data_IF_932298800701
#
_entry.id   IF_932298800701
#
_cell.length_a   1.000
_cell.length_b   1.000
_cell.length_c   1.000
_cell.angle_alpha   90.00
_cell.angle_beta   90.00
_cell.angle_gamma   90.00
#
_symmetry.space_group_name_H-M   'P 1'
#
loop_
_entity.id
_entity.type
_entity.pdbx_description
1 polymer ?
#
# COMPACT_ATOMS: atom_id res chain seq x y z
N UNK A 1 -15.00 19.14 44.86
CA UNK A 1 -13.82 18.19 44.41
C UNK A 1 -14.62 16.92 44.15
N UNK A 2 -14.72 16.78 42.50
CA UNK A 2 -14.97 15.92 41.87
C UNK A 2 -13.94 14.68 42.03
N UNK A 3 -13.97 13.62 42.79
CA UNK A 3 -13.07 12.32 42.60
C UNK A 3 -13.49 11.62 41.72
N UNK A 4 -13.14 11.43 40.31
CA UNK A 4 -12.86 10.36 39.39
C UNK A 4 -12.21 9.52 39.75
N UNK A 5 -13.05 8.05 39.74
CA UNK A 5 -12.89 6.91 41.00
C UNK A 5 -12.12 5.93 39.23
N UNK A 6 -10.76 5.86 40.30
CA UNK A 6 -9.99 5.12 39.05
C UNK A 6 -9.76 4.21 38.43
N UNK A 7 -11.11 3.24 38.97
CA UNK A 7 -11.48 1.96 38.55
C UNK A 7 -12.24 2.81 37.24
N UNK A 8 -13.21 3.58 36.93
CA UNK A 8 -13.74 3.83 35.74
C UNK A 8 -12.79 4.43 34.47
N UNK A 9 -11.65 5.19 34.87
CA UNK A 9 -10.75 5.28 34.00
C UNK A 9 -10.23 3.98 33.78
N UNK A 10 -9.99 3.19 34.51
CA UNK A 10 -9.05 1.67 33.70
C UNK A 10 -10.01 1.41 32.90
N UNK A 11 -11.26 1.28 33.44
CA UNK A 11 -12.59 0.77 32.45
C UNK A 11 -12.43 1.58 31.27
N UNK A 12 -12.28 3.01 31.00
CA UNK A 12 -12.62 3.32 30.13
C UNK A 12 -11.16 3.27 29.53
N UNK A 13 -9.69 2.94 29.50
CA UNK A 13 -8.62 2.66 29.04
C UNK A 13 -8.74 1.29 28.58
N UNK A 14 -9.27 0.17 29.40
CA UNK A 14 -9.64 -0.94 28.90
C UNK A 14 -10.26 -1.19 27.62
N UNK A 15 -11.34 -0.66 27.58
CA UNK A 15 -12.17 -0.61 26.23
C UNK A 15 -11.43 -0.03 25.45
N UNK A 16 -10.72 1.32 25.60
CA UNK A 16 -10.07 2.16 24.13
C UNK A 16 -9.42 0.55 23.92
N UNK A 17 -8.64 -0.10 24.74
CA UNK A 17 -7.67 -0.94 24.04
C UNK A 17 -8.36 -2.57 22.77
N UNK A 18 -9.91 -2.23 22.51
CA UNK A 18 -10.01 -3.33 22.04
C UNK A 18 -11.09 -3.09 21.36
N UNK A 19 -10.14 -1.82 20.18
CA UNK A 19 -11.00 -2.42 18.49
C UNK A 19 -10.16 -1.89 18.01
N UNK A 20 -8.70 -2.02 18.13
CA UNK A 20 -7.82 -2.15 16.92
C UNK A 20 -8.14 -3.08 15.61
N UNK A 21 -9.00 -2.66 14.94
CA UNK A 21 -9.37 -3.12 13.29
C UNK A 21 -7.95 -3.52 13.27
N UNK A 22 -7.75 -4.66 13.03
CA UNK A 22 -6.16 -5.22 12.44
C UNK A 22 -6.62 -5.77 10.76
N UNK A 23 -5.42 -4.83 10.04
CA UNK A 23 -5.78 -5.46 8.76
C UNK A 23 -4.96 -6.74 8.80
N UNK A 24 -5.98 -7.87 7.98
CA UNK A 24 -5.10 -8.91 7.40
C UNK A 24 -3.72 -8.18 7.52
N UNK A 25 -2.37 -9.08 7.88
CA UNK A 25 -1.37 -8.98 7.76
C UNK A 25 -0.54 -10.16 7.41
N UNK A 26 0.34 -10.04 5.96
CA UNK A 26 1.07 -11.18 5.82
C UNK A 26 2.49 -10.48 5.37
N UNK A 27 3.36 -11.39 5.46
CA UNK A 27 4.80 -11.38 5.16
C UNK A 27 5.30 -12.11 3.77
N UNK A 28 5.93 -11.59 2.94
CA UNK A 28 6.19 -12.28 1.70
C UNK A 28 6.74 -13.25 1.64
N UNK A 29 7.60 -13.75 2.85
CA UNK A 29 8.67 -15.11 2.81
C UNK A 29 7.56 -15.98 3.74
N UNK A 30 6.30 -15.97 4.42
CA UNK A 30 4.88 -17.04 4.72
C UNK A 30 4.82 -17.95 3.34
N UNK A 31 4.53 -18.90 3.67
CA UNK A 31 4.09 -20.64 2.73
C UNK A 31 2.26 -19.82 2.82
N UNK A 32 1.90 -19.19 3.35
CA UNK A 32 0.83 -19.04 3.12
C UNK A 32 0.26 -17.86 1.89
N UNK A 33 1.28 -16.82 1.76
CA UNK A 33 1.25 -16.06 1.14
C UNK A 33 2.70 -16.52 -0.68
N UNK A 34 3.08 -16.85 -0.29
CA UNK A 34 4.50 -17.25 -1.15
C UNK A 34 4.42 -18.70 -1.50
N UNK A 35 4.45 -19.33 -2.37
CA UNK A 35 4.88 -20.83 -2.69
C UNK A 35 5.70 -20.63 -3.85
N UNK A 36 6.87 -21.61 -3.87
CA UNK A 36 7.65 -21.94 -4.61
C UNK A 36 7.19 -22.69 -5.68
N UNK A 37 6.13 -23.45 -5.63
CA UNK A 37 5.12 -24.53 -6.13
C UNK A 37 4.30 -24.49 -7.11
N UNK A 38 2.83 -23.33 -6.20
CA UNK A 38 1.80 -22.87 -6.57
C UNK A 38 1.45 -21.57 -6.21
N UNK A 39 0.90 -20.76 -7.67
CA UNK A 39 0.86 -19.26 -7.23
C UNK A 39 -0.66 -19.09 -6.05
N UNK A 40 -0.34 -18.98 -5.13
CA UNK A 40 -1.53 -18.45 -3.94
C UNK A 40 -2.64 -17.46 -4.24
N UNK A 41 -3.71 -18.26 -4.10
CA UNK A 41 -5.03 -17.26 -3.95
C UNK A 41 -5.38 -16.90 -2.51
N UNK A 42 -5.30 -15.68 -2.44
CA UNK A 42 -5.90 -14.39 -1.08
C UNK A 42 -7.30 -14.00 -1.74
N UNK A 43 -8.11 -14.68 -0.83
CA UNK A 43 -9.11 -13.97 -0.78
C UNK A 43 -9.46 -12.61 0.29
N UNK A 44 -10.04 -11.73 -0.30
CA UNK A 44 -10.41 -10.71 0.36
C UNK A 44 -12.17 -10.84 0.86
N UNK A 45 -12.16 -10.43 2.12
CA UNK A 45 -13.73 -10.56 2.99
C UNK A 45 -14.11 -9.48 3.03
N UNK A 46 -15.40 -9.21 3.72
CA UNK A 46 -15.97 -7.57 4.06
C UNK A 46 -15.83 -7.37 5.12
N UNK A 47 -15.95 -6.02 5.15
CA UNK A 47 -15.61 -4.97 6.74
C UNK A 47 -14.09 -5.21 6.83
N UNK A 48 -13.40 -5.23 7.47
CA UNK A 48 -12.12 -5.71 8.30
C UNK A 48 -11.36 -6.72 7.47
N UNK A 49 -11.71 -7.66 7.32
CA UNK A 49 -11.42 -8.28 6.12
C UNK A 49 -11.26 -7.81 4.82
N UNK A 50 -11.77 -6.90 4.19
CA UNK A 50 -11.82 -6.74 3.26
C UNK A 50 -10.88 -5.67 2.35
N UNK A 51 -9.31 -6.02 3.25
CA UNK A 51 -7.87 -5.14 3.10
C UNK A 51 -7.03 -6.37 3.61
N UNK A 52 -5.69 -6.44 3.06
CA UNK A 52 -4.60 -7.32 3.11
C UNK A 52 -3.38 -6.15 3.24
N UNK A 53 -2.52 -6.48 3.80
CA UNK A 53 -1.37 -5.78 4.17
C UNK A 53 -0.36 -6.94 3.88
N UNK A 54 0.81 -6.43 2.61
CA UNK A 54 2.12 -7.22 2.60
C UNK A 54 2.85 -6.67 2.49
N UNK A 55 3.83 -7.12 3.37
CA UNK A 55 4.96 -6.40 4.25
C UNK A 55 5.81 -7.36 3.95
N UNK A 56 7.37 -6.75 3.61
CA UNK A 56 8.83 -7.23 3.66
C UNK A 56 10.21 -6.51 4.72
N UNK A 57 10.75 -6.67 5.15
CA UNK A 57 11.84 -5.71 5.60
C UNK A 57 13.09 -6.68 5.71
N UNK A 58 13.84 -6.79 4.57
CA UNK A 58 15.32 -6.96 4.44
C UNK A 58 16.21 -6.16 5.59
N UNK A 59 16.33 -6.89 6.36
CA UNK A 59 17.84 -6.43 7.35
C UNK A 59 18.75 -7.49 6.78
N UNK A 60 20.30 -7.32 7.46
CA UNK A 60 21.22 -8.62 7.35
C UNK A 60 20.97 -10.12 7.74
N UNK A 61 20.07 -9.84 8.54
CA UNK A 61 19.66 -11.01 9.38
C UNK A 61 18.47 -12.02 8.87
N UNK A 62 18.23 -12.53 7.87
CA UNK A 62 17.00 -12.79 6.87
C UNK A 62 17.51 -13.99 6.94
N UNK A 63 16.31 -15.03 7.33
CA UNK A 63 15.89 -16.56 7.63
C UNK A 63 16.47 -17.33 6.04
N UNK A 64 16.32 -16.82 5.15
CA UNK A 64 16.45 -17.47 4.07
C UNK A 64 17.60 -17.38 3.21
N UNK A 65 18.85 -16.57 3.63
CA UNK A 65 20.35 -15.73 3.46
C UNK A 65 20.25 -15.80 1.69
N UNK A 66 19.47 -15.61 1.08
CA UNK A 66 18.58 -15.25 -0.90
C UNK A 66 19.64 -16.21 -1.68
N UNK A 67 20.10 -17.31 -1.63
CA UNK A 67 21.12 -18.23 -2.15
C UNK A 67 20.53 -18.49 -3.75
N UNK A 68 19.51 -17.98 -3.92
CA UNK A 68 18.72 -18.34 -5.29
C UNK A 68 17.67 -16.44 -5.28
N UNK A 69 17.61 -16.57 -6.60
CA UNK A 69 16.06 -15.80 -6.87
C UNK A 69 15.24 -15.58 -6.42
N UNK A 70 14.56 -14.86 -5.80
CA UNK A 70 13.33 -14.84 -4.84
C UNK A 70 12.07 -14.14 -6.05
N UNK A 71 11.34 -15.41 -6.08
CA UNK A 71 9.66 -14.71 -6.79
C UNK A 71 8.80 -15.32 -5.98
N UNK A 72 8.37 -14.51 -5.39
CA UNK A 72 6.70 -14.97 -4.95
C UNK A 72 5.48 -14.55 -6.44
N UNK A 73 4.80 -15.01 -6.17
CA UNK A 73 3.55 -14.51 -7.32
C UNK A 73 2.54 -14.98 -6.41
N UNK A 74 1.10 -14.18 -6.34
CA UNK A 74 0.00 -14.48 -5.65
C UNK A 74 -1.03 -13.68 -6.22
N UNK A 75 -2.12 -14.32 -6.51
CA UNK A 75 -3.77 -13.40 -6.48
C UNK A 75 -4.18 -13.06 -5.90
N UNK A 76 -4.73 -12.14 -5.61
CA UNK A 76 -5.95 -11.62 -4.84
C UNK A 76 -7.15 -11.51 -5.42
N UNK A 77 -8.46 -12.09 -4.55
CA UNK A 77 -9.48 -12.42 -5.46
C UNK A 77 -10.79 -12.01 -4.52
N UNK A 78 -11.24 -10.89 -5.01
CA UNK A 78 -12.55 -10.37 -3.86
C UNK A 78 -13.69 -11.19 -3.94
N UNK A 79 -14.25 -11.31 -2.92
CA UNK A 79 -15.46 -12.89 -2.84
C UNK A 79 -16.44 -12.38 -3.48
N UNK A 80 -16.82 -10.99 -3.94
CA UNK A 80 -18.02 -10.72 -4.08
C UNK A 80 -17.28 -10.45 -6.19
N UNK A 81 -18.04 -10.72 -7.25
CA UNK A 81 -17.84 -10.98 -8.37
C UNK A 81 -18.60 -9.71 -9.06
N UNK A 82 -18.84 -8.46 -8.23
CA UNK A 82 -19.33 -7.07 -8.50
C UNK A 82 -18.40 -5.98 -7.78
N UNK A 83 -17.33 -6.25 -7.36
CA UNK A 83 -16.20 -5.77 -6.46
C UNK A 83 -15.29 -5.70 -7.34
N UNK A 84 -14.65 -4.28 -6.68
CA UNK A 84 -12.69 -4.07 -7.47
C UNK A 84 -12.57 -4.88 -6.71
N UNK A 85 -10.95 -4.01 -6.73
CA UNK A 85 -9.75 -4.51 -6.01
C UNK A 85 -8.65 -2.92 -6.12
N UNK A 86 -8.27 -2.35 -5.44
CA UNK A 86 -7.18 -1.09 -5.15
C UNK A 86 -6.13 -1.87 -4.45
N UNK A 87 -5.24 -1.20 -5.09
CA UNK A 87 -3.59 -1.65 -4.93
C UNK A 87 -3.24 -0.39 -4.33
N UNK A 88 -2.31 -0.35 -3.42
CA UNK A 88 -1.09 0.76 -3.55
C UNK A 88 -0.06 0.38 -2.86
N UNK A 89 0.94 0.99 -3.43
CA UNK A 89 2.73 0.93 -2.96
C UNK A 89 2.61 1.57 -1.54
N UNK A 90 2.34 1.73 -0.13
CA UNK A 90 2.52 2.20 0.80
C UNK A 90 4.22 2.63 1.16
N UNK A 91 4.87 1.96 0.71
CA UNK A 91 6.70 1.91 0.88
C UNK A 91 7.17 0.92 -0.31
N UNK A 92 8.10 1.51 -0.64
CA UNK A 92 9.15 1.13 -1.15
C UNK A 92 11.05 1.11 -1.41
N UNK A 93 11.24 0.27 -0.84
CA UNK A 93 12.66 0.41 -0.89
C UNK A 93 13.75 -0.55 -1.40
N UNK A 94 13.54 -0.37 -2.70
CA UNK A 94 14.23 -1.76 -3.63
C UNK A 94 15.15 -1.38 -4.31
N UNK A 95 15.96 -2.11 -5.01
CA UNK A 95 17.02 -2.02 -5.52
C UNK A 95 16.90 -1.40 -7.26
N UNK A 96 17.84 -0.90 -7.91
CA UNK A 96 17.37 -0.14 -9.24
C UNK A 96 19.22 0.00 -9.78
N UNK A 97 19.70 -0.23 -11.19
CA UNK A 97 20.60 0.32 -11.72
C UNK A 97 20.47 1.37 -11.55
N UNK A 98 21.37 2.19 -11.00
CA UNK A 98 21.62 3.72 -11.00
C UNK A 98 21.62 4.19 -12.25
N UNK A 99 22.39 3.62 -13.13
CA UNK A 99 22.86 3.85 -14.83
C UNK A 99 22.15 3.77 -16.08
N UNK A 100 21.40 2.89 -15.80
CA UNK A 100 19.94 2.17 -16.88
C UNK A 100 18.65 2.31 -16.37
N UNK A 101 18.68 2.90 -15.14
CA UNK A 101 17.41 3.17 -14.00
C UNK A 101 16.35 1.47 -14.19
N UNK A 102 16.58 0.65 -14.49
CA UNK A 102 16.05 -1.13 -14.33
C UNK A 102 15.98 -1.42 -13.25
N UNK A 103 15.13 -1.87 -12.64
CA UNK A 103 14.95 -2.84 -11.54
C UNK A 103 15.86 -4.02 -11.39
N UNK A 104 16.44 -3.86 -9.81
CA UNK A 104 16.75 -4.83 -9.95
C UNK A 104 16.52 -5.88 -9.02
N UNK A 105 16.11 -5.06 -8.09
CA UNK A 105 14.28 -6.06 -7.81
C UNK A 105 13.28 -5.20 -7.68
N UNK A 106 12.07 -5.76 -7.73
CA UNK A 106 10.99 -5.28 -8.15
C UNK A 106 9.57 -5.80 -7.21
N UNK A 107 8.46 -4.90 -7.57
CA UNK A 107 7.03 -5.27 -7.66
C UNK A 107 5.79 -5.02 -8.49
N UNK A 108 5.60 -5.92 -9.42
CA UNK A 108 4.92 -6.35 -10.51
C UNK A 108 2.98 -6.49 -10.53
N UNK A 109 2.44 -6.01 -10.72
CA UNK A 109 0.79 -6.25 -11.05
C UNK A 109 0.64 -6.32 -12.47
N UNK A 110 -0.41 -7.48 -12.51
CA UNK A 110 -0.78 -7.75 -13.59
C UNK A 110 -2.19 -8.16 -13.51
N UNK A 111 -2.93 -7.24 -14.41
CA UNK A 111 -4.85 -7.50 -14.64
C UNK A 111 -5.08 -9.16 -15.24
N UNK A 112 -5.94 -9.52 -14.75
CA UNK A 112 -6.68 -10.76 -15.50
C UNK A 112 -6.79 -10.97 -17.21
N UNK A 113 -6.69 -9.90 -17.63
CA UNK A 113 -6.12 -9.68 -19.28
C UNK A 113 -5.38 -9.84 -19.55
N UNK A 114 -4.23 -10.38 -18.50
CA UNK A 114 -3.13 -10.82 -19.14
C UNK A 114 -1.73 -9.29 -19.50
N UNK A 115 -2.79 -8.00 -19.33
CA UNK A 115 -1.12 -7.21 -19.44
C UNK A 115 -0.55 -7.11 -17.93
N UNK A 116 0.51 -6.96 -18.33
CA UNK A 116 2.02 -6.49 -17.50
C UNK A 116 2.06 -5.07 -17.20
N UNK A 117 1.75 -4.81 -15.69
CA UNK A 117 2.16 -3.03 -15.83
C UNK A 117 3.04 -3.10 -15.48
N UNK A 118 3.69 -2.02 -15.26
CA UNK A 118 5.16 -1.40 -15.27
C UNK A 118 5.92 -1.68 -13.86
N UNK A 119 6.93 -2.48 -13.58
CA UNK A 119 7.68 -3.03 -12.51
C UNK A 119 8.16 -1.53 -12.21
N UNK A 120 8.03 -1.42 -10.54
CA UNK A 120 8.25 -0.95 -9.36
C UNK A 120 9.56 -1.05 -8.63
N UNK A 121 10.30 -0.42 -8.39
CA UNK A 121 11.54 -0.70 -8.08
C UNK A 121 12.74 1.44 -7.17
N UNK A 122 13.64 1.38 -6.50
CA UNK A 122 14.05 2.15 -6.20
C UNK A 122 13.43 2.80 -4.53
N UNK A 123 13.04 4.15 -4.22
CA UNK A 123 12.17 4.77 -3.36
C UNK A 123 11.18 5.02 -3.62
N UNK A 124 9.72 4.69 -2.80
CA UNK A 124 8.70 5.45 -2.73
C UNK A 124 8.37 5.12 -1.36
N UNK A 125 7.21 6.20 -1.44
CA UNK A 125 6.33 6.70 0.01
C UNK A 125 5.22 7.01 -0.50
N UNK A 126 3.86 6.70 -0.02
CA UNK A 126 3.05 6.58 -0.68
C UNK A 126 2.34 8.61 -0.08
N UNK A 127 2.75 8.73 1.41
CA UNK A 127 2.07 9.94 2.05
C UNK A 127 3.01 11.13 0.96
N UNK A 128 4.23 11.04 -0.13
CA UNK A 128 4.96 11.53 -0.66
C UNK A 128 4.70 11.74 -2.42
N UNK A 129 4.50 10.62 -2.77
CA UNK A 129 4.09 10.42 -4.03
C UNK A 129 2.37 10.66 -4.41
N UNK A 130 1.75 10.96 -3.31
CA UNK A 130 -0.04 11.08 -3.29
C UNK A 130 -0.40 12.21 -3.31
N UNK A 131 1.03 12.75 -2.60
CA UNK A 131 0.52 14.55 -2.22
C UNK A 131 -0.23 14.87 -3.66
N UNK A 132 -1.12 16.18 -3.36
CA UNK A 132 -1.90 17.03 -4.25
C UNK A 132 -1.05 17.02 -5.42
N UNK A 133 0.29 17.86 -4.71
CA UNK A 133 1.50 18.61 -5.87
C UNK A 133 2.41 17.80 -6.74
N UNK A 134 2.08 16.60 -6.59
CA UNK A 134 2.75 15.39 -7.56
C UNK A 134 1.58 15.03 -8.90
N UNK A 135 0.51 15.56 -8.05
CA UNK A 135 -0.46 15.20 -9.52
C UNK A 135 0.09 15.97 -10.87
N UNK A 136 -0.47 15.12 -12.17
CA UNK A 136 -0.11 15.58 -13.08
C UNK A 136 -1.35 16.81 -14.05
N UNK A 137 -0.36 17.82 -13.78
CA UNK A 137 -1.19 19.23 -14.75
C UNK A 137 -1.98 19.23 -15.92
N UNK A 138 -2.48 19.54 -16.63
CA UNK A 138 -3.88 20.57 -15.90
C UNK A 138 -4.59 19.07 -15.85
N UNK A 139 -4.73 17.82 -15.52
CA UNK A 139 -5.50 17.08 -15.80
C UNK A 139 -6.79 17.62 -14.20
N UNK A 140 -7.90 17.17 -14.62
CA UNK A 140 -9.30 17.34 -14.04
C UNK A 140 -9.27 15.69 -13.98
N UNK A 141 -8.45 14.96 -13.47
CA UNK A 141 -9.30 13.58 -12.56
C UNK A 141 -8.47 13.53 -10.86
N UNK A 142 -9.09 13.84 -10.15
CA UNK A 142 -9.50 13.39 -9.01
C UNK A 142 -9.80 11.48 -9.62
N UNK A 143 -10.74 11.58 -10.20
CA UNK A 143 -10.42 10.11 -11.05
C UNK A 143 -9.35 9.15 -11.03
N UNK A 144 -8.61 9.45 -11.35
CA UNK A 144 -7.58 8.76 -12.07
C UNK A 144 -6.32 7.92 -10.49
N UNK A 145 -6.10 7.01 -11.05
CA UNK A 145 -5.07 6.31 -10.41
C UNK A 145 -3.84 6.86 -9.92
N UNK A 146 -2.84 7.12 -8.91
CA UNK A 146 -1.42 7.75 -8.59
C UNK A 146 -0.32 6.74 -9.32
N UNK A 147 0.81 6.97 -9.71
CA UNK A 147 1.61 5.97 -10.48
C UNK A 147 1.91 4.87 -9.70
N UNK A 148 1.71 4.87 -8.61
CA UNK A 148 2.01 3.68 -7.19
C UNK A 148 0.45 3.25 -6.88
N UNK A 149 -0.54 3.02 -7.11
CA UNK A 149 -1.72 2.77 -7.42
C UNK A 149 -2.51 1.76 -8.60
N UNK A 150 -3.41 1.21 -8.02
CA UNK A 150 -3.62 0.60 -9.30
C UNK A 150 -4.91 0.05 -9.05
N UNK A 151 -6.06 -0.05 -10.17
CA UNK A 151 -7.36 -0.40 -9.83
C UNK A 151 -7.67 -1.68 -10.99
N UNK A 152 -7.98 -2.65 -10.46
CA UNK A 152 -9.02 -3.99 -11.37
C UNK A 152 -10.12 -3.71 -11.01
N UNK A 153 -11.31 -3.53 -11.71
CA UNK A 153 -12.58 -3.34 -11.62
C UNK A 153 -13.15 -5.11 -11.14
N UNK A 154 -12.44 -5.97 -11.40
CA UNK A 154 -13.36 -7.27 -11.71
C UNK A 154 -12.42 -8.04 -10.53
N UNK A 155 -12.11 -7.04 -9.72
CA UNK A 155 -11.53 -7.69 -8.06
C UNK A 155 -10.10 -9.05 -8.53
N UNK A 156 -9.81 -9.01 -9.82
CA UNK A 156 -8.90 -9.87 -9.51
C UNK A 156 -7.41 -9.00 -9.74
N UNK A 157 -6.15 -9.60 -9.26
CA UNK A 157 -4.86 -8.19 -9.10
C UNK A 157 -4.03 -9.50 -9.42
N UNK A 158 -3.22 -10.28 -9.80
CA UNK A 158 -1.50 -10.68 -9.41
C UNK A 158 -0.51 -9.45 -9.25
N UNK A 159 -0.03 -10.33 -8.28
CA UNK A 159 1.01 -9.53 -7.73
C UNK A 159 2.45 -10.45 -7.87
N UNK A 160 3.82 -9.93 -8.47
CA UNK A 160 4.80 -10.40 -8.46
C UNK A 160 5.73 -9.39 -7.48
N UNK A 161 6.39 -10.25 -6.84
CA UNK A 161 7.47 -9.60 -5.90
C UNK A 161 9.02 -10.54 -6.45
N UNK A 162 10.02 -9.33 -7.03
CA UNK A 162 11.12 -10.10 -7.02
C UNK A 162 11.72 -9.47 -6.66
N UNK A 163 13.26 -10.52 -6.05
CA UNK A 163 14.29 -10.16 -5.43
C UNK A 163 15.48 -11.14 -5.57
N UNK A 164 16.76 -10.21 -5.76
CA UNK A 164 17.66 -10.49 -6.61
C UNK A 164 18.47 -11.21 -5.28
N UNK A 165 19.16 -12.35 -5.94
CA UNK A 165 20.19 -13.59 -5.06
C UNK A 165 21.10 -12.58 -4.58
N UNK A 166 21.53 -11.42 -5.38
CA UNK A 166 22.34 -10.43 -5.15
C UNK A 166 22.71 -9.81 -3.70
N UNK A 167 23.64 -10.27 -3.38
CA UNK A 167 23.53 -9.37 -1.34
C UNK A 167 23.38 -8.37 -1.87
N UNK A 168 22.94 -7.23 -0.61
CA UNK A 168 22.72 -6.33 -0.18
C UNK A 168 24.12 -5.42 -0.04
N UNK A 169 24.76 -4.46 -0.53
CA UNK A 169 25.91 -4.00 -0.25
C UNK A 169 25.51 -3.06 0.98
N UNK A 170 26.50 -2.71 1.82
CA UNK A 170 26.94 -1.55 3.13
C UNK A 170 25.88 -0.33 2.80
N UNK A 171 24.82 -0.18 3.51
CA UNK A 171 23.77 0.39 3.58
C UNK A 171 22.99 0.96 2.59
N UNK A 172 22.94 -0.56 1.73
CA UNK A 172 21.35 -0.59 1.14
C UNK A 172 20.34 -1.73 2.16
N UNK A 173 19.42 -1.31 2.12
CA UNK A 173 18.67 -2.15 2.73
C UNK A 173 17.23 -2.46 1.56
N UNK A 174 16.26 -3.22 1.85
CA UNK A 174 14.99 -3.92 1.13
C UNK A 174 13.88 -3.76 1.86
N UNK A 175 13.32 -2.50 1.91
CA UNK A 175 11.40 -2.93 2.82
C UNK A 175 10.38 -2.26 1.93
N UNK A 176 9.32 -2.75 1.72
CA UNK A 176 8.32 -2.58 1.29
C UNK A 176 6.99 -2.94 1.78
N UNK A 177 5.66 -2.15 1.61
CA UNK A 177 4.43 -2.48 1.87
C UNK A 177 3.93 -1.83 1.07
N UNK A 178 2.54 -3.01 0.67
CA UNK A 178 1.33 -2.79 0.22
C UNK A 178 0.31 -3.19 0.60
N UNK A 179 -0.68 -2.76 0.12
CA UNK A 179 -2.07 -2.64 0.69
C UNK A 179 -3.19 -2.83 -0.44
N UNK A 180 -3.78 -4.01 -0.28
CA UNK A 180 -5.05 -4.39 -1.11
C UNK A 180 -5.98 -4.03 -0.32
N UNK A 181 -7.38 -3.63 -1.22
CA UNK A 181 -8.61 -3.29 -0.72
C UNK A 181 -9.63 -3.25 -1.82
N UNK A 182 -10.60 -4.29 -0.96
CA UNK A 182 -12.03 -4.46 -1.67
C UNK A 182 -12.80 -3.36 -1.58
N UNK A 183 -13.11 -2.89 -3.02
CA UNK A 183 -13.76 -1.70 -3.35
C UNK A 183 -15.76 -1.98 -4.02
N UNK A 184 -16.21 -1.33 -3.88
CA UNK A 184 -17.78 -2.29 -3.96
C UNK A 184 -18.78 -0.36 -4.35
N UNK A 185 -19.49 -0.70 -5.00
CA UNK A 185 -20.58 0.46 -5.11
C UNK A 185 -21.33 0.86 -3.95
N UNK A 186 -21.30 2.30 -3.05
CA UNK A 186 -21.80 2.63 -2.47
C UNK A 186 -23.33 2.57 -2.06
N UNK A 187 -24.23 2.04 -2.94
CA UNK A 187 -25.55 1.99 -2.78
C UNK A 187 -25.81 1.01 -2.14
N UNK A 188 -25.12 0.12 -1.65
CA UNK A 188 -25.57 -1.01 -0.71
C UNK A 188 -25.09 -0.90 0.50
N UNK A 189 -25.24 -0.11 1.89
CA UNK A 189 -25.01 -0.07 3.01
C UNK A 189 -23.87 1.33 3.26
N UNK A 190 -24.69 2.52 3.15
CA UNK A 190 -24.30 3.50 3.19
C UNK A 190 -23.42 4.28 4.39
N UNK A 191 -23.66 3.11 5.44
CA UNK A 191 -23.41 3.16 6.87
C UNK A 191 -21.86 2.74 6.92
N UNK A 192 -21.60 1.32 6.24
CA UNK A 192 -20.08 0.74 6.52
C UNK A 192 -19.32 0.98 5.83
N UNK A 193 -19.29 1.67 4.52
CA UNK A 193 -18.87 1.53 3.18
C UNK A 193 -18.71 3.55 3.18
N UNK A 194 -17.86 3.91 2.88
CA UNK A 194 -17.43 5.61 2.22
C UNK A 194 -16.56 5.81 1.29
N UNK A 195 -17.21 6.50 -0.17
CA UNK A 195 -16.75 6.61 -1.30
C UNK A 195 -15.39 7.10 -0.98
N UNK A 196 -14.27 6.77 -1.37
CA UNK A 196 -13.10 7.54 -2.17
C UNK A 196 -13.15 8.89 -2.13
N UNK A 197 -13.93 9.27 -3.32
CA UNK A 197 -14.40 11.05 -3.63
C UNK A 197 -15.40 11.02 -3.57
N UNK A 198 -15.76 12.45 -3.31
CA UNK A 198 -17.60 12.85 -3.06
C UNK A 198 -18.46 12.45 -4.35
N UNK A 199 -18.24 12.72 -5.19
CA UNK A 199 -18.52 12.02 -6.52
C UNK A 199 -18.84 10.76 -6.83
N UNK A 200 -17.61 9.98 -6.48
CA UNK A 200 -17.36 8.52 -6.83
C UNK A 200 -18.32 7.61 -6.01
N UNK A 201 -20.04 7.52 -6.47
CA UNK A 201 -21.09 6.30 -5.40
C UNK A 201 -19.81 4.61 -6.05
N UNK A 202 -19.62 4.37 -7.08
CA UNK A 202 -18.90 3.34 -7.46
C UNK A 202 -17.58 2.42 -7.11
N UNK A 203 -17.26 3.40 -6.43
CA UNK A 203 -15.74 3.04 -5.51
C UNK A 203 -15.79 3.36 -3.96
N UNK A 204 -16.27 2.62 -3.04
CA UNK A 204 -16.55 2.70 -1.94
C UNK A 204 -15.90 1.41 -1.29
N UNK A 205 -14.95 1.55 0.27
CA UNK A 205 -14.54 0.89 1.06
C UNK A 205 -14.67 0.90 2.17
N UNK A 206 -14.84 0.20 3.17
CA UNK A 206 -15.16 -0.03 4.49
C UNK A 206 -14.59 1.22 5.46
N UNK A 207 -15.56 1.64 6.42
CA UNK A 207 -15.20 2.65 7.05
C UNK A 207 -13.87 2.67 7.80
N UNK A 208 -14.10 1.94 8.30
CA UNK A 208 -12.73 1.69 9.30
C UNK A 208 -11.19 1.45 8.63
N UNK A 209 -11.52 1.42 7.07
CA UNK A 209 -10.29 2.23 7.05
C UNK A 209 -9.64 3.76 6.01
N UNK A 210 -10.16 4.40 6.79
CA UNK A 210 -10.29 6.13 7.03
C UNK A 210 -10.41 6.20 7.98
N UNK A 211 -8.63 6.91 8.07
CA UNK A 211 -7.20 7.79 9.44
C UNK A 211 -7.14 6.34 10.27
N UNK A 212 -6.66 5.33 9.51
CA UNK A 212 -6.20 4.23 9.89
C UNK A 212 -4.51 4.33 9.62
N UNK A 213 -3.68 5.45 9.52
CA UNK A 213 -2.90 5.25 8.64
C UNK A 213 -1.99 4.55 7.80
N UNK A 214 -3.19 3.84 6.43
CA UNK A 214 -2.40 3.34 5.51
C UNK A 214 -3.56 3.87 4.33
N UNK A 215 -2.83 4.29 3.05
CA UNK A 215 -3.61 4.82 2.44
C UNK A 215 -4.40 3.79 0.91
N UNK A 216 -5.52 3.66 1.46
CA UNK A 216 -6.45 2.38 0.57
C UNK A 216 -7.01 3.15 -0.68
N UNK A 217 -7.11 4.22 -0.51
CA UNK A 217 -7.84 5.09 -1.78
C UNK A 217 -6.71 5.47 -2.82
N UNK A 218 -6.65 5.06 -4.10
CA UNK A 218 -5.71 5.10 -5.28
C UNK A 218 -5.85 6.47 -5.75
N UNK A 219 -6.12 7.55 -5.06
CA UNK A 219 -6.57 9.11 -5.74
C UNK A 219 -5.35 10.19 -5.00
N UNK A 220 -5.25 10.75 -5.75
CA UNK A 220 -3.98 12.11 -5.36
C UNK A 220 -4.71 12.53 -4.03
N UNK A 221 -4.11 12.64 -2.88
CA UNK A 221 -4.19 13.85 -1.43
C UNK A 221 -4.58 12.78 -0.32
N UNK A 222 -4.18 11.49 -0.61
CA UNK A 222 -4.36 10.59 0.62
C UNK A 222 -5.98 10.78 1.07
N UNK A 223 -6.92 10.67 0.43
CA UNK A 223 -8.11 10.81 0.21
C UNK A 223 -8.99 10.20 1.35
N UNK A 224 -8.62 9.47 1.85
CA UNK A 224 -8.86 7.94 3.17
C UNK A 224 -8.32 8.24 4.37
N UNK A 225 -6.78 9.28 4.20
CA UNK A 225 -6.39 9.92 5.78
C UNK A 225 -6.00 10.76 5.89
N UNK A 226 -7.06 11.72 5.25
CA UNK A 226 -7.50 13.55 5.68
C UNK A 226 -6.54 14.34 4.36
N UNK A 227 -5.06 13.98 4.58
CA UNK A 227 -4.14 14.66 3.61
C UNK A 227 -2.84 13.69 3.65
N UNK A 228 -2.37 14.28 2.64
CA UNK A 228 -1.03 13.44 2.18
C UNK A 228 -0.01 14.47 3.29
N UNK A 229 0.57 14.44 4.62
CA UNK A 229 1.32 15.49 4.95
C UNK A 229 2.78 14.87 5.16
N UNK A 230 3.94 15.93 4.59
CA UNK A 230 5.18 15.48 4.46
C UNK A 230 5.75 15.49 6.27
N UNK A 231 5.10 16.42 6.70
CA UNK A 231 5.54 16.37 7.92
C UNK A 231 5.90 15.42 8.93
N UNK A 232 4.47 14.24 8.80
CA UNK A 232 4.54 12.97 10.10
C UNK A 232 6.30 12.25 8.91
N UNK A 233 7.20 12.44 8.85
CA UNK A 233 8.08 12.10 8.31
C UNK A 233 9.32 12.49 8.97
N UNK A 234 9.14 13.57 9.81
CA UNK A 234 10.09 14.04 10.70
C UNK A 234 10.33 13.50 12.67
N UNK A 235 9.21 12.39 12.62
CA UNK A 235 8.77 12.00 14.14
C UNK A 235 9.17 10.40 13.58
N UNK A 236 9.69 9.95 12.77
CA UNK A 236 10.20 8.52 12.13
C UNK A 236 11.68 8.22 11.89
N UNK A 237 12.37 9.42 12.48
CA UNK A 237 14.05 9.47 12.54
C UNK A 237 14.88 9.65 11.24
N UNK A 238 14.22 9.80 9.56
CA UNK A 238 14.25 9.71 8.36
C UNK A 238 15.09 10.91 7.95
N UNK A 239 16.10 11.00 7.93
CA UNK A 239 17.19 12.03 7.23
C UNK A 239 16.88 12.34 5.93
N UNK A 240 16.08 13.04 5.03
CA UNK A 240 15.86 13.35 3.77
C UNK A 240 17.00 13.60 3.07
N UNK A 241 17.33 12.88 1.90
CA UNK A 241 18.99 13.34 1.32
C UNK A 241 18.47 14.49 0.99
N UNK A 242 19.02 15.29 0.70
CA UNK A 242 18.80 16.85 0.18
C UNK A 242 18.61 17.00 -1.55
N UNK A 243 19.08 15.88 -2.50
CA UNK A 243 18.47 15.78 -3.73
C UNK A 243 17.29 15.57 -4.42
N UNK A 244 16.57 15.37 -3.74
CA UNK A 244 15.13 15.37 -4.35
C UNK A 244 14.10 16.60 -4.26
N UNK A 245 14.82 17.68 -3.45
CA UNK A 245 14.25 19.19 -3.51
C UNK A 245 14.52 19.77 -4.64
N UNK A 246 15.62 19.64 -5.36
CA UNK A 246 16.22 20.34 -6.86
C UNK A 246 15.94 20.28 -8.53
N UNK A 247 15.34 18.97 -8.63
CA UNK A 247 15.31 18.39 -10.12
C UNK A 247 14.15 19.37 -10.32
N UNK A 248 13.33 20.09 -9.57
CA UNK A 248 12.09 20.75 -10.31
C UNK A 248 11.65 22.04 -10.44
N UNK A 249 12.95 23.00 -10.17
CA UNK A 249 12.90 23.88 -10.53
C UNK A 249 13.97 24.58 -11.26
N UNK A 250 14.20 23.70 -12.83
CA UNK A 250 14.83 23.71 -13.51
C UNK A 250 14.22 23.34 -14.64
N UNK A 251 13.21 23.67 -15.37
CA UNK A 251 12.78 23.76 -16.53
C UNK A 251 12.18 24.52 -17.31
N UNK A 252 12.72 25.61 -16.70
CA UNK A 252 12.10 26.77 -18.17
C UNK A 252 13.34 27.01 -19.00
N UNK A 253 13.14 27.05 -20.05
CA UNK A 253 14.16 28.01 -21.13
C UNK A 253 12.96 27.86 -22.02
#
# INVERSE_FOLDING_TARGET
>A
MTTVNLNILLLFLVFSMNAVLSYKSMHVESGELCSPITKRKIKLGKHEDSALLVSQKRLDDHSLKWKVDFKCTFEIDVSSHSDGVFAVIQKLILRKNETTNECIDYIQFKRDDGSNISRHCGYLNAELSMGKHFAPYPFSSDLAPTGNSYIDPKGKLIATIFVSREPLLEGEETDFLLVFTSYKSCMWNKQDYLPCLPHQTDKCIYVGFFHDGYVNCPYPGCVDENECSPEKLSESGFKILPTMILKNQFRRI
#
